data_IF_092703309587
#
_entry.id   IF_092703309587
#
_cell.length_a   1.000
_cell.length_b   1.000
_cell.length_c   1.000
_cell.angle_alpha   90.00
_cell.angle_beta   90.00
_cell.angle_gamma   90.00
#
_symmetry.space_group_name_H-M   'P 1'
#
loop_
_entity.id
_entity.type
_entity.pdbx_description
1 polymer ?
#
# COMPACT_ATOMS: atom_id res chain seq x y z
N UNK A 1 -0.23 -6.67 -28.28
CA UNK A 1 -0.17 -6.66 -26.17
C UNK A 1 -0.59 -7.83 -25.72
N UNK A 2 -0.21 -8.60 -25.28
CA UNK A 2 -0.70 -10.07 -24.98
C UNK A 2 -1.60 -9.38 -23.61
N UNK A 3 -2.86 -9.21 -23.31
CA UNK A 3 -3.40 -9.19 -22.22
C UNK A 3 -3.81 -9.84 -20.68
N UNK A 4 -2.34 -10.12 -20.43
CA UNK A 4 -2.24 -10.75 -19.18
C UNK A 4 -3.44 -10.40 -18.08
N UNK A 5 -4.66 -12.11 -17.67
CA UNK A 5 -5.69 -12.30 -17.48
C UNK A 5 -5.56 -12.41 -15.73
N UNK A 6 -5.69 -12.07 -14.77
CA UNK A 6 -5.06 -12.70 -13.50
C UNK A 6 -6.07 -13.65 -12.81
N UNK A 7 -5.55 -14.97 -12.15
CA UNK A 7 -5.80 -15.74 -11.76
C UNK A 7 -6.62 -15.19 -10.86
N UNK A 8 -7.93 -15.70 -11.05
CA UNK A 8 -9.35 -15.31 -9.64
C UNK A 8 -8.25 -16.00 -8.57
N UNK A 9 -8.60 -15.53 -7.35
CA UNK A 9 -8.38 -15.91 -6.12
C UNK A 9 -9.45 -16.06 -4.99
N UNK A 10 -9.46 -16.70 -4.42
CA UNK A 10 -10.17 -17.41 -3.61
C UNK A 10 -10.78 -15.83 -2.52
N UNK A 11 -11.72 -16.06 -2.47
CA UNK A 11 -12.12 -14.55 -1.48
C UNK A 11 -12.11 -12.74 -1.97
N UNK A 12 -11.47 -13.11 -3.66
CA UNK A 12 -11.60 -11.59 -3.91
C UNK A 12 -12.31 -11.59 -4.72
N UNK A 13 -12.49 -10.44 -5.68
CA UNK A 13 -13.10 -10.15 -7.02
C UNK A 13 -12.53 -10.10 -7.75
N UNK A 14 -12.27 -10.24 -9.03
CA UNK A 14 -11.51 -9.64 -10.29
C UNK A 14 -11.49 -8.56 -10.15
N UNK A 15 -10.10 -7.62 -10.05
CA UNK A 15 -9.85 -6.49 -10.74
C UNK A 15 -10.16 -5.95 -12.32
N UNK A 16 -10.62 -4.79 -12.30
CA UNK A 16 -10.72 -4.32 -13.49
C UNK A 16 -9.17 -3.18 -13.79
N UNK A 17 -8.84 -2.97 -15.18
CA UNK A 17 -7.31 -2.52 -15.28
C UNK A 17 -7.64 -0.91 -14.51
N UNK A 18 -8.78 -0.77 -14.38
CA UNK A 18 -8.68 0.24 -13.29
C UNK A 18 -8.72 0.39 -12.21
N UNK A 19 -8.92 -0.83 -11.79
CA UNK A 19 -8.73 -0.90 -10.11
C UNK A 19 -7.37 -1.89 -10.10
N UNK A 20 -6.85 -2.38 -10.92
CA UNK A 20 -5.21 -2.01 -10.79
C UNK A 20 -4.87 -0.97 -11.36
N UNK A 21 -4.94 -0.35 -12.12
CA UNK A 21 -4.28 1.02 -12.11
C UNK A 21 -3.97 1.77 -10.32
N UNK A 22 -5.53 2.21 -9.93
CA UNK A 22 -5.11 2.23 -8.45
C UNK A 22 -4.50 1.55 -7.45
N UNK A 23 -4.47 0.47 -7.73
CA UNK A 23 -3.33 -0.82 -7.09
C UNK A 23 -2.11 -0.32 -6.89
N UNK A 24 -1.58 -0.01 -8.50
CA UNK A 24 0.03 -0.05 -8.75
C UNK A 24 0.15 2.09 -8.34
N UNK A 25 -1.04 2.64 -7.90
CA UNK A 25 -0.67 4.34 -7.71
C UNK A 25 -0.44 4.21 -6.31
N UNK A 26 -1.87 3.24 -5.70
CA UNK A 26 -0.87 2.98 -3.81
C UNK A 26 0.17 2.74 -4.06
N UNK A 27 0.73 1.59 -4.39
CA UNK A 27 1.87 1.08 -4.43
C UNK A 27 3.14 2.24 -4.44
N UNK A 28 2.96 2.94 -5.65
CA UNK A 28 4.35 4.41 -5.97
C UNK A 28 3.97 5.03 -4.58
N UNK A 29 2.98 5.91 -4.29
CA UNK A 29 2.82 6.52 -3.02
C UNK A 29 3.33 5.72 -1.86
N UNK A 30 3.24 4.24 -1.64
CA UNK A 30 4.05 3.36 -0.51
C UNK A 30 5.25 3.85 -1.32
N UNK A 31 6.18 3.34 -1.97
CA UNK A 31 7.54 3.53 -1.91
C UNK A 31 8.08 4.79 -1.38
N UNK A 32 7.16 5.90 -2.01
CA UNK A 32 7.94 7.55 -1.75
C UNK A 32 7.67 7.73 -0.84
N UNK A 33 6.82 7.30 0.77
CA UNK A 33 6.58 7.28 1.71
C UNK A 33 7.51 6.51 2.39
N UNK A 34 7.78 4.99 2.08
CA UNK A 34 9.30 4.36 2.68
C UNK A 34 10.53 5.46 2.86
N UNK A 35 10.68 5.55 1.61
CA UNK A 35 12.01 6.73 1.15
C UNK A 35 11.76 8.12 2.20
N UNK A 36 10.85 8.29 2.39
CA UNK A 36 10.88 9.70 3.55
C UNK A 36 10.85 9.05 4.97
N UNK A 37 10.41 7.73 5.47
CA UNK A 37 10.37 7.47 6.53
C UNK A 37 12.40 6.74 6.63
N UNK A 38 12.45 6.38 5.90
CA UNK A 38 14.40 6.15 5.48
C UNK A 38 15.22 6.96 6.40
N UNK A 39 14.80 8.55 4.90
CA UNK A 39 15.44 9.59 5.85
C UNK A 39 15.49 9.96 7.16
N UNK A 40 14.24 9.93 7.64
CA UNK A 40 14.22 10.39 9.05
C UNK A 40 14.67 9.94 9.95
N UNK A 41 14.17 8.12 9.81
CA UNK A 41 15.11 6.97 10.78
C UNK A 41 16.93 7.52 10.69
N UNK A 42 17.48 7.83 9.82
CA UNK A 42 18.70 8.14 9.60
C UNK A 42 19.13 9.23 10.67
N UNK A 43 17.94 10.04 11.12
CA UNK A 43 18.43 11.47 12.31
C UNK A 43 18.25 10.38 13.72
N UNK A 44 19.11 10.78 14.38
CA UNK A 44 19.16 10.43 15.51
C UNK A 44 18.64 11.59 16.44
N UNK A 45 17.97 12.49 16.10
CA UNK A 45 18.37 13.50 16.78
C UNK A 45 16.75 13.72 16.91
N UNK A 46 15.79 13.10 16.19
CA UNK A 46 14.09 13.32 16.08
C UNK A 46 13.92 12.17 17.72
N UNK A 47 12.50 11.85 17.67
CA UNK A 47 11.53 11.36 18.43
C UNK A 47 11.49 10.34 17.91
N UNK A 48 11.89 9.34 17.85
CA UNK A 48 11.78 7.93 17.52
C UNK A 48 10.55 7.23 17.93
N UNK A 49 9.63 7.46 18.82
CA UNK A 49 8.61 7.17 19.19
C UNK A 49 7.46 7.70 18.04
N UNK A 50 7.49 8.81 17.90
CA UNK A 50 6.59 9.58 16.78
C UNK A 50 6.60 9.48 15.55
N UNK A 51 8.04 8.86 15.13
CA UNK A 51 8.84 8.38 14.24
C UNK A 51 8.03 7.05 13.84
N UNK A 52 8.07 5.92 14.57
CA UNK A 52 7.73 4.67 14.13
C UNK A 52 5.89 4.66 14.13
N UNK A 53 5.03 5.39 15.13
CA UNK A 53 3.55 5.94 15.11
C UNK A 53 3.40 6.24 14.14
N UNK A 54 4.07 7.19 13.13
CA UNK A 54 3.66 7.81 12.13
C UNK A 54 4.05 6.54 10.92
N UNK A 55 5.08 5.78 10.72
CA UNK A 55 5.54 4.62 10.25
C UNK A 55 4.76 3.76 10.30
N UNK A 56 4.21 3.16 11.47
CA UNK A 56 2.81 2.03 11.44
C UNK A 56 1.71 2.98 10.65
N UNK A 57 1.35 3.82 10.96
CA UNK A 57 0.01 4.53 10.77
C UNK A 57 0.02 4.85 8.86
N UNK A 58 1.38 4.91 8.64
CA UNK A 58 1.29 5.28 6.87
C UNK A 58 1.01 4.21 6.17
N UNK A 59 1.67 2.83 6.66
CA UNK A 59 1.54 1.39 6.18
C UNK A 59 0.15 0.76 6.57
N UNK A 60 -0.59 0.94 7.68
CA UNK A 60 -1.85 0.79 7.98
C UNK A 60 -2.79 1.34 7.27
N UNK A 61 -2.67 3.17 6.86
CA UNK A 61 -3.50 3.71 6.00
C UNK A 61 -3.30 3.00 4.56
N UNK A 62 -2.20 2.82 3.99
CA UNK A 62 -1.91 1.72 2.85
C UNK A 62 -2.62 0.95 2.25
N UNK A 63 -2.19 -0.02 3.58
CA UNK A 63 -3.25 -1.38 3.19
C UNK A 63 -4.85 -1.46 3.18
N UNK A 64 -5.04 -0.41 3.94
CA UNK A 64 -6.81 0.50 4.01
C UNK A 64 -7.08 0.50 2.75
N UNK A 65 -6.25 0.96 1.81
CA UNK A 65 -6.80 1.80 0.65
C UNK A 65 -6.71 0.65 0.06
N UNK A 66 -5.77 -0.10 -0.31
CA UNK A 66 -5.50 -1.53 -1.24
C UNK A 66 -6.56 -2.10 -0.61
N UNK A 67 -6.97 -2.62 0.69
CA UNK A 67 -8.36 -3.41 0.55
C UNK A 67 -9.43 -3.00 0.23
N UNK A 68 -9.65 -1.35 0.09
CA UNK A 68 -10.65 -0.65 -0.55
C UNK A 68 -11.15 -0.81 -1.91
N UNK A 69 -9.60 -0.92 -2.32
CA UNK A 69 -9.66 -1.18 -4.04
C UNK A 69 -10.18 -2.97 -4.36
N UNK A 70 -9.28 -3.86 -3.16
CA UNK A 70 -9.75 -5.64 -3.15
C UNK A 70 -10.98 -5.60 -3.59
N UNK A 71 -11.84 -5.38 -2.19
CA UNK A 71 -13.29 -5.55 -1.88
C UNK A 71 -12.98 -7.02 -1.65
N UNK A 72 -12.23 -7.93 -0.12
CA UNK A 72 -11.94 -9.04 -0.49
C UNK A 72 -13.40 -9.16 0.37
N UNK A 73 -13.76 -10.12 0.12
CA UNK A 73 -15.24 -10.94 1.26
C UNK A 73 -15.25 -12.44 2.13
N UNK A 74 -14.06 -11.99 2.47
CA UNK A 74 -13.32 -12.65 3.64
C UNK A 74 -12.47 -11.85 4.49
N UNK A 75 -12.47 -11.96 5.90
CA UNK A 75 -11.51 -11.34 7.06
C UNK A 75 -9.90 -11.10 6.34
#
# INVERSE_FOLDING_TARGET
METFTQPKITGYRQLSEEDAALMNDIKAHGVALGRLVDRLSSRSDLNQRWLDIGTTDLQTGLMALTRAVAKPSTF
#
